data_IF_291404504265
#
_entry.id   IF_291404504265
#
_cell.length_a   1.000
_cell.length_b   1.000
_cell.length_c   1.000
_cell.angle_alpha   90.00
_cell.angle_beta   90.00
_cell.angle_gamma   90.00
#
_symmetry.space_group_name_H-M   'P 1'
#
loop_
_entity.id
_entity.type
_entity.pdbx_description
1 polymer ?
#
# COMPACT_ATOMS: atom_id res chain seq x y z
N UNK A 1 2.17 13.36 9.38
CA UNK A 1 2.91 13.51 8.86
C UNK A 1 3.92 14.25 10.21
N UNK A 2 3.66 15.78 9.92
CA UNK A 2 4.79 16.41 11.02
C UNK A 2 4.34 16.37 12.69
N UNK A 3 3.62 15.86 13.02
CA UNK A 3 2.99 15.31 14.40
C UNK A 3 4.12 14.23 14.32
N UNK A 4 3.95 13.04 13.84
CA UNK A 4 4.78 11.80 14.17
C UNK A 4 6.34 12.12 13.95
N UNK A 5 6.66 13.04 12.63
CA UNK A 5 8.18 13.35 12.62
C UNK A 5 9.03 14.17 13.86
N UNK A 6 7.91 14.91 14.35
CA UNK A 6 8.46 16.18 15.33
C UNK A 6 8.50 15.19 16.81
N UNK A 7 7.66 13.56 16.96
CA UNK A 7 7.71 13.31 18.32
C UNK A 7 7.99 11.86 18.89
N UNK A 8 8.15 11.33 17.53
CA UNK A 8 7.79 10.29 17.68
C UNK A 8 8.48 9.22 15.85
N UNK A 9 9.66 9.98 15.63
CA UNK A 9 10.32 9.80 14.07
C UNK A 9 10.11 8.67 13.67
N UNK A 10 10.56 7.28 14.67
CA UNK A 10 11.02 5.80 15.09
C UNK A 10 9.73 5.19 14.28
N UNK A 11 8.23 6.08 14.39
CA UNK A 11 7.26 5.53 14.06
C UNK A 11 6.84 5.40 12.16
N UNK A 12 7.78 6.09 12.02
CA UNK A 12 7.51 6.75 10.56
C UNK A 12 8.12 5.42 9.45
N UNK A 13 7.27 5.26 8.95
CA UNK A 13 7.82 4.13 7.65
C UNK A 13 9.22 3.95 6.98
N UNK A 14 9.37 5.20 6.90
CA UNK A 14 11.05 5.11 5.97
C UNK A 14 12.17 5.25 7.03
N UNK A 15 11.51 5.31 8.22
CA UNK A 15 12.86 5.22 9.44
C UNK A 15 13.20 4.19 9.91
N UNK A 16 12.78 2.69 9.31
CA UNK A 16 12.65 1.58 10.11
C UNK A 16 14.12 1.22 9.91
N UNK A 17 15.40 0.76 9.83
CA UNK A 17 16.37 0.19 9.91
C UNK A 17 16.18 -1.46 9.18
N UNK A 18 16.44 -1.22 8.08
CA UNK A 18 16.09 -2.92 7.13
C UNK A 18 17.24 -4.04 7.67
N UNK A 19 17.05 -4.98 8.13
CA UNK A 19 17.99 -6.02 7.90
C UNK A 19 18.87 -5.95 6.56
N UNK A 20 20.24 -5.81 6.85
CA UNK A 20 21.61 -5.58 5.54
C UNK A 20 20.70 -6.96 4.61
N UNK A 21 20.09 -6.80 3.35
CA UNK A 21 19.88 -7.65 2.51
C UNK A 21 21.26 -8.80 1.97
N UNK A 22 21.06 -9.75 2.29
CA UNK A 22 21.90 -10.45 1.28
C UNK A 22 21.25 -10.91 -0.21
N UNK A 23 21.34 -10.82 -0.96
CA UNK A 23 20.70 -11.02 -1.86
C UNK A 23 19.20 -10.95 -2.37
N UNK A 24 18.90 -11.22 -3.59
CA UNK A 24 17.39 -11.17 -4.24
C UNK A 24 16.11 -10.98 -3.41
N UNK A 25 15.52 -9.64 -2.99
CA UNK A 25 14.52 -10.18 -1.83
C UNK A 25 13.36 -10.07 -2.77
N UNK A 26 13.12 -11.78 -2.69
CA UNK A 26 11.88 -12.51 -3.44
C UNK A 26 10.46 -11.95 -2.51
N UNK A 27 10.04 -10.60 -2.32
CA UNK A 27 8.69 -10.61 -1.77
C UNK A 27 7.48 -10.33 -2.30
N UNK A 28 6.21 -11.46 -1.85
CA UNK A 28 5.26 -11.06 -2.78
C UNK A 28 5.37 -9.65 -3.34
N UNK A 29 4.89 -9.81 -4.64
CA UNK A 29 5.11 -8.68 -4.96
C UNK A 29 3.69 -8.74 -6.84
N UNK A 30 3.40 -7.70 -7.82
CA UNK A 30 3.24 -7.95 -8.81
C UNK A 30 1.48 -7.71 -8.53
N UNK A 31 1.16 -6.13 -9.12
CA UNK A 31 -0.58 -5.89 -9.31
C UNK A 31 -0.49 -5.31 -10.57
N UNK A 32 -1.77 -4.92 -10.47
CA UNK A 32 -2.50 -4.45 -11.53
C UNK A 32 -3.46 -3.80 -11.16
N UNK A 33 -3.21 -2.17 -10.90
CA UNK A 33 -4.67 -1.99 -10.50
C UNK A 33 -4.95 -0.65 -11.78
N UNK A 34 -6.51 -0.90 -12.06
CA UNK A 34 -6.81 0.22 -12.67
C UNK A 34 -8.06 1.64 -11.82
N UNK A 35 -7.92 2.45 -12.86
CA UNK A 35 -8.88 3.69 -12.20
C UNK A 35 -9.82 4.01 -13.49
N UNK A 36 -10.72 3.96 -13.21
CA UNK A 36 -11.81 4.94 -14.72
C UNK A 36 -12.43 5.47 -14.19
N UNK A 37 -12.97 6.90 -15.24
CA UNK A 37 -13.72 7.58 -14.52
C UNK A 37 -14.93 7.86 -14.90
N UNK A 38 -15.98 8.09 -15.08
CA UNK A 38 -17.10 8.45 -15.82
C UNK A 38 -18.22 9.39 -14.96
N UNK A 39 -19.42 9.76 -15.52
CA UNK A 39 -20.04 11.05 -15.11
C UNK A 39 -20.88 10.73 -13.94
N UNK A 40 -19.88 11.45 -12.90
CA UNK A 40 -20.80 11.43 -11.41
C UNK A 40 -19.82 10.25 -10.53
N UNK A 41 -18.88 9.94 -10.85
CA UNK A 41 -17.72 9.47 -9.81
C UNK A 41 -16.64 8.66 -10.97
N UNK A 42 -15.54 7.79 -9.61
CA UNK A 42 -14.01 6.84 -10.37
C UNK A 42 -14.95 5.48 -9.64
N UNK A 43 -14.09 4.38 -10.47
CA UNK A 43 -14.14 2.96 -10.44
C UNK A 43 -12.32 2.63 -10.12
N UNK A 44 -12.06 2.36 -9.23
CA UNK A 44 -10.66 1.65 -9.11
C UNK A 44 -10.64 0.11 -9.00
N UNK A 45 -10.31 -0.85 -9.48
CA UNK A 45 -10.26 -2.45 -9.65
C UNK A 45 -8.63 -2.70 -9.19
N UNK A 46 -8.33 -3.77 -8.36
CA UNK A 46 -7.06 -4.44 -8.34
C UNK A 46 -7.09 -5.90 -8.76
N UNK A 47 -6.25 -6.37 -9.43
CA UNK A 47 -5.96 -7.80 -8.85
C UNK A 47 -6.13 -8.64 -8.15
N UNK A 48 -5.85 -9.64 -7.62
CA UNK A 48 -6.17 -10.30 -6.32
C UNK A 48 -4.50 -11.27 -6.36
N UNK A 49 -4.02 -11.05 -7.30
CA UNK A 49 -2.92 -12.33 -7.15
C UNK A 49 -1.75 -11.34 -7.09
N UNK A 50 -1.13 -12.03 -6.24
CA UNK A 50 0.96 -11.79 -5.53
C UNK A 50 1.61 -13.17 -6.38
N UNK A 51 2.67 -13.27 -6.79
CA UNK A 51 3.54 -13.80 -7.05
C UNK A 51 5.19 -13.17 -6.72
N UNK A 52 6.08 -14.58 -6.19
CA UNK A 52 7.52 -14.44 -5.82
C UNK A 52 7.74 -15.17 -7.00
N UNK A 53 8.69 -14.77 -7.34
CA UNK A 53 9.08 -15.01 -8.62
C UNK A 53 8.38 -15.88 -9.98
N UNK A 54 8.43 -16.87 -10.29
CA UNK A 54 7.28 -17.55 -11.21
C UNK A 54 6.12 -18.29 -10.30
N UNK A 55 6.20 -18.02 -9.03
CA UNK A 55 4.96 -18.83 -8.41
C UNK A 55 4.27 -17.74 -7.89
N UNK A 56 2.60 -18.52 -8.19
CA UNK A 56 1.70 -17.64 -7.43
C UNK A 56 1.87 -17.78 -5.78
N UNK A 57 1.91 -16.94 -5.36
CA UNK A 57 2.34 -16.52 -3.63
C UNK A 57 1.27 -16.47 -3.09
N UNK A 58 -0.02 -15.51 -3.73
CA UNK A 58 -1.18 -15.55 -3.05
C UNK A 58 -2.13 -15.08 -3.93
N UNK A 59 -3.40 -15.33 -3.92
CA UNK A 59 -4.59 -15.31 -4.71
C UNK A 59 -6.01 -14.44 -4.41
N UNK A 60 -5.96 -13.83 -3.12
CA UNK A 60 -7.17 -13.44 -2.43
C UNK A 60 -6.35 -12.23 -2.04
N UNK A 61 -5.44 -11.46 -2.54
CA UNK A 61 -5.02 -10.34 -1.88
C UNK A 61 -5.66 -9.19 -1.97
N UNK A 62 -6.28 -8.38 -1.18
CA UNK A 62 -6.89 -7.10 -1.54
C UNK A 62 -5.77 -5.87 -1.81
N UNK A 63 -5.87 -4.79 -3.10
CA UNK A 63 -5.08 -3.80 -3.06
C UNK A 63 -5.51 -2.53 -3.27
N UNK A 64 -6.87 -2.37 -3.55
CA UNK A 64 -7.69 -1.16 -3.14
C UNK A 64 -8.35 -0.91 -1.74
N UNK A 65 -8.60 0.15 -0.88
CA UNK A 65 -8.67 0.57 0.34
C UNK A 65 -9.15 1.93 0.04
N UNK A 66 -10.55 1.34 1.10
CA UNK A 66 -10.91 3.31 1.08
C UNK A 66 -10.59 3.89 1.87
N UNK A 67 -9.63 5.03 1.46
CA UNK A 67 -9.24 5.83 2.17
C UNK A 67 -9.80 7.09 3.13
N UNK A 68 -11.15 7.69 2.79
CA UNK A 68 -12.34 8.41 3.84
C UNK A 68 -13.79 8.14 2.67
N UNK A 69 -14.31 8.89 3.08
CA UNK A 69 -16.05 8.72 2.60
C UNK A 69 -16.34 9.02 1.04
N UNK A 70 -15.33 9.66 0.62
CA UNK A 70 -15.59 9.71 -0.69
C UNK A 70 -14.40 9.75 -2.07
N UNK A 71 -13.37 8.80 -0.70
CA UNK A 71 -12.02 8.49 -1.76
C UNK A 71 -11.53 7.07 -1.88
N UNK A 72 -10.28 6.27 -2.31
CA UNK A 72 -9.90 4.86 -2.30
C UNK A 72 -8.76 5.30 -2.75
N UNK A 73 -7.57 4.23 -2.08
CA UNK A 73 -6.13 4.09 -2.72
C UNK A 73 -6.08 2.52 -3.47
N UNK A 74 -5.16 2.31 -4.15
CA UNK A 74 -4.91 1.55 -4.89
C UNK A 74 -3.25 1.52 -4.81
N UNK A 75 -2.94 0.32 -4.07
CA UNK A 75 -1.49 0.15 -3.52
C UNK A 75 -0.89 -0.80 -4.98
N UNK A 76 0.38 -0.74 -5.28
CA UNK A 76 0.81 -1.44 -6.04
C UNK A 76 2.51 -1.67 -5.72
N UNK A 77 3.40 -3.02 -5.78
CA UNK A 77 4.44 -3.10 -4.71
C UNK A 77 4.17 -4.15 -3.88
N UNK A 78 5.42 -3.63 -2.71
CA UNK A 78 5.49 -4.37 -1.62
C UNK A 78 4.45 -4.22 -0.49
N UNK A 79 3.56 -5.00 -0.55
CA UNK A 79 2.45 -5.33 0.42
C UNK A 79 2.25 -4.60 1.62
N UNK A 80 3.38 -4.89 2.56
CA UNK A 80 3.73 -4.65 4.16
C UNK A 80 3.65 -2.77 4.00
N UNK A 81 4.73 -2.37 3.05
CA UNK A 81 5.11 -0.84 3.57
C UNK A 81 3.92 -0.23 2.94
N UNK A 82 3.38 -0.56 1.68
CA UNK A 82 2.25 0.10 1.60
C UNK A 82 0.84 0.45 2.04
N UNK A 83 0.80 -0.51 3.05
CA UNK A 83 -0.69 -0.79 4.42
C UNK A 83 -0.71 0.27 5.12
N UNK A 84 1.21 0.38 5.53
CA UNK A 84 1.66 1.14 6.89
C UNK A 84 1.35 2.77 6.52
N UNK A 85 1.07 2.81 5.14
CA UNK A 85 1.46 4.17 4.46
C UNK A 85 -0.56 4.78 3.92
N UNK A 86 -1.22 3.60 4.14
CA UNK A 86 -2.27 4.14 3.80
C UNK A 86 -3.18 4.15 5.10
N UNK A 87 -2.98 3.53 6.10
CA UNK A 87 -3.23 3.60 7.84
C UNK A 87 -3.05 5.03 7.85
N UNK A 88 -1.34 5.20 8.08
CA UNK A 88 -0.82 7.04 8.00
C UNK A 88 -2.09 8.22 7.30
N UNK A 89 -1.92 7.86 6.12
CA UNK A 89 -3.13 9.10 5.52
C UNK A 89 -4.66 9.00 5.51
N UNK A 90 -5.44 7.48 6.12
CA UNK A 90 -6.51 7.76 6.79
C UNK A 90 -6.40 8.88 8.21
N UNK A 91 -5.70 8.59 9.09
CA UNK A 91 -5.09 9.15 9.91
C UNK A 91 -5.57 10.90 10.03
N UNK A 92 -4.59 10.76 8.86
CA UNK A 92 -4.52 12.26 8.87
C UNK A 92 -5.52 12.99 8.03
N UNK A 93 -6.19 12.35 7.27
CA UNK A 93 -7.62 12.61 7.12
C UNK A 93 -8.69 12.35 7.80
N UNK A 94 -8.70 12.01 9.16
CA UNK A 94 -9.59 11.99 10.12
C UNK A 94 -8.90 13.78 11.00
N UNK A 95 -8.51 14.40 10.73
CA UNK A 95 -7.51 15.02 12.09
C UNK A 95 -7.41 16.57 10.73
#
# INVERSE_FOLDING_TARGET
MDFLGAHQPEMLPGNRQLPPVQGVVEAPHGTTIVAVTFPGGVVLAGDRRATMGNMIAQRDIEKVFPADEYSAVGIAGTAGLAVEMVKLFQLELEH
#
